data_IF_266045983827
#
_entry.id   IF_266045983827
#
_cell.length_a   1.000
_cell.length_b   1.000
_cell.length_c   1.000
_cell.angle_alpha   90.00
_cell.angle_beta   90.00
_cell.angle_gamma   90.00
#
_symmetry.space_group_name_H-M   'P 1'
#
loop_
_entity.id
_entity.type
_entity.pdbx_description
1 polymer ?
#
# COMPACT_ATOMS: atom_id res chain seq x y z
N UNK A 1 -6.43 -8.48 -19.21
CA UNK A 1 -7.21 -7.22 -19.26
C UNK A 1 -6.04 -6.05 -18.94
N UNK A 2 -5.71 -4.89 -19.71
CA UNK A 2 -4.83 -4.24 -19.78
C UNK A 2 -4.48 -4.28 -18.68
N UNK A 3 -2.75 -3.72 -18.21
CA UNK A 3 -2.39 -2.91 -16.67
C UNK A 3 -3.10 -1.94 -16.51
N UNK A 4 -3.89 -1.10 -15.72
CA UNK A 4 -4.31 0.18 -15.53
C UNK A 4 -3.27 1.45 -15.46
N UNK A 5 -2.03 0.58 -14.56
CA UNK A 5 -0.61 1.12 -14.16
C UNK A 5 0.45 0.68 -14.30
N UNK A 6 1.50 1.47 -14.49
CA UNK A 6 2.90 0.81 -15.29
C UNK A 6 3.54 0.32 -13.84
N UNK A 7 4.64 -0.26 -13.93
CA UNK A 7 5.01 -0.63 -12.55
C UNK A 7 5.69 0.20 -12.26
N UNK A 8 5.82 0.03 -10.52
CA UNK A 8 5.84 1.06 -9.58
C UNK A 8 7.75 1.54 -9.77
N UNK A 9 7.92 3.20 -9.55
CA UNK A 9 9.17 3.01 -9.82
C UNK A 9 9.65 3.41 -8.21
N UNK A 10 10.61 2.95 -7.34
CA UNK A 10 11.15 2.91 -6.32
C UNK A 10 11.81 4.98 -6.67
N UNK A 11 11.46 5.38 -5.96
CA UNK A 11 12.27 7.14 -5.73
C UNK A 11 13.87 7.14 -4.84
N UNK A 12 14.58 7.75 -5.38
CA UNK A 12 15.74 8.28 -4.72
C UNK A 12 15.32 8.41 -3.37
N UNK A 13 14.18 8.68 -2.67
CA UNK A 13 14.39 8.94 -1.07
C UNK A 13 13.83 7.15 -0.69
N UNK A 14 13.31 6.66 -1.26
CA UNK A 14 12.91 5.31 -0.92
C UNK A 14 14.02 4.01 -1.27
N UNK A 15 14.84 4.57 -1.92
CA UNK A 15 16.28 3.94 -2.35
C UNK A 15 17.26 4.11 -1.50
N UNK A 16 17.30 5.28 -0.98
CA UNK A 16 18.24 5.59 0.39
C UNK A 16 17.98 5.11 1.67
N UNK A 17 16.75 4.81 1.88
CA UNK A 17 15.52 4.48 2.72
C UNK A 17 16.35 3.25 2.74
N UNK A 18 15.76 1.96 1.99
CA UNK A 18 16.30 0.96 1.52
C UNK A 18 17.87 0.73 1.79
N UNK A 19 18.78 1.28 1.14
CA UNK A 19 20.13 1.25 1.59
C UNK A 19 20.66 1.45 3.49
N UNK A 20 20.10 2.23 3.42
CA UNK A 20 20.32 2.31 5.09
C UNK A 20 19.47 1.08 6.10
N UNK A 21 18.37 0.47 5.91
CA UNK A 21 17.83 -1.14 5.93
C UNK A 21 18.80 -2.01 5.73
N UNK A 22 19.26 -2.05 4.56
CA UNK A 22 20.26 -2.84 4.26
C UNK A 22 21.60 -3.00 4.76
N UNK A 23 22.12 -1.57 5.41
CA UNK A 23 22.89 -1.74 6.34
C UNK A 23 22.99 -1.79 7.64
N UNK A 24 21.38 -2.63 8.24
CA UNK A 24 20.96 -2.91 9.38
C UNK A 24 20.78 -1.54 10.48
N UNK A 25 21.40 0.07 9.67
CA UNK A 25 21.07 1.19 10.30
C UNK A 25 19.79 1.57 11.36
N UNK A 26 18.37 1.05 10.25
CA UNK A 26 17.63 0.98 10.27
C UNK A 26 16.24 0.40 9.83
N UNK A 27 15.22 0.17 10.70
CA UNK A 27 13.65 -0.22 10.34
C UNK A 27 12.83 0.63 9.40
N UNK A 28 12.29 -0.27 8.00
CA UNK A 28 11.37 0.63 7.21
C UNK A 28 9.58 0.32 8.35
N UNK A 29 9.24 0.84 8.08
CA UNK A 29 7.88 1.03 8.24
C UNK A 29 6.81 1.49 7.18
N UNK A 30 6.15 0.48 6.37
CA UNK A 30 5.41 1.18 5.48
C UNK A 30 4.09 1.38 6.41
N UNK A 31 3.46 2.96 6.28
CA UNK A 31 2.48 3.62 6.32
C UNK A 31 1.13 3.94 5.52
N UNK A 32 1.56 4.24 4.36
CA UNK A 32 0.30 4.64 3.78
C UNK A 32 0.29 4.39 2.43
N UNK A 33 -0.49 4.11 1.41
CA UNK A 33 -0.89 4.27 0.31
C UNK A 33 -1.56 5.67 0.20
N UNK A 34 -0.89 6.45 -1.23
CA UNK A 34 -1.74 7.80 -0.93
C UNK A 34 -1.97 7.44 -3.06
N UNK A 35 -3.06 8.17 -2.98
CA UNK A 35 -3.71 8.13 -5.01
C UNK A 35 -3.85 9.89 -4.70
N UNK A 36 -3.71 9.88 -6.22
CA UNK A 36 -3.49 11.46 -6.99
C UNK A 36 -4.32 10.97 -8.18
N UNK A 37 -5.07 12.62 -8.43
CA UNK A 37 -5.52 12.64 -10.42
C UNK A 37 -4.52 13.02 -11.41
N UNK A 38 -2.90 13.12 -10.47
CA UNK A 38 -1.67 13.81 -10.79
C UNK A 38 -1.87 13.45 -12.58
N UNK A 39 -1.76 14.21 -13.51
CA UNK A 39 -1.51 14.21 -15.06
C UNK A 39 0.04 14.21 -15.33
N UNK A 40 0.70 12.89 -15.88
CA UNK A 40 2.29 12.80 -16.46
C UNK A 40 2.72 12.89 -17.66
N UNK A 41 3.14 13.85 -18.10
CA UNK A 41 3.34 13.68 -19.66
C UNK A 41 4.47 12.89 -20.05
N UNK A 42 4.81 12.28 -21.43
CA UNK A 42 5.64 10.81 -20.99
C UNK A 42 6.93 11.70 -20.86
N UNK A 43 7.63 12.69 -21.20
CA UNK A 43 9.14 13.09 -20.51
C UNK A 43 8.91 12.72 -18.53
N UNK A 44 8.02 13.08 -18.10
CA UNK A 44 7.62 12.71 -16.53
C UNK A 44 7.74 11.79 -16.18
N UNK A 45 6.77 10.90 -17.02
CA UNK A 45 6.68 9.09 -16.76
C UNK A 45 8.04 8.51 -17.12
N UNK A 46 9.03 8.99 -17.55
CA UNK A 46 10.61 8.41 -17.66
C UNK A 46 11.02 7.36 -15.98
N UNK A 47 12.26 6.85 -15.99
CA UNK A 47 12.10 6.60 -14.89
C UNK A 47 13.25 7.16 -13.98
N UNK A 48 14.08 7.76 -14.79
CA UNK A 48 14.78 9.32 -13.88
C UNK A 48 13.80 10.33 -13.72
N UNK A 49 13.08 11.21 -13.99
CA UNK A 49 11.92 12.01 -13.70
C UNK A 49 11.23 11.08 -12.33
N UNK A 50 10.56 10.11 -12.53
CA UNK A 50 9.72 9.26 -11.41
C UNK A 50 10.39 8.96 -10.03
N UNK A 51 11.99 8.70 -10.22
CA UNK A 51 12.49 8.60 -9.44
C UNK A 51 13.23 9.64 -8.56
N UNK A 52 12.71 10.76 -8.99
CA UNK A 52 13.08 12.23 -8.60
C UNK A 52 11.86 12.90 -7.68
N UNK A 53 11.35 12.20 -7.79
CA UNK A 53 9.95 12.35 -7.25
C UNK A 53 9.92 12.87 -5.80
N UNK A 54 9.35 13.52 -4.94
CA UNK A 54 9.18 13.33 -3.49
C UNK A 54 7.90 13.14 -2.79
N UNK A 55 6.99 13.60 -3.53
CA UNK A 55 5.48 13.51 -3.77
C UNK A 55 4.62 13.36 -4.58
N UNK A 56 3.52 12.91 -4.79
CA UNK A 56 2.60 13.38 -5.80
C UNK A 56 2.46 13.99 -6.14
N UNK A 57 1.90 14.26 -7.89
CA UNK A 57 1.76 15.38 -8.59
C UNK A 57 0.31 16.34 -7.97
N UNK A 58 -0.40 15.33 -7.41
CA UNK A 58 -2.17 15.97 -7.17
C UNK A 58 -2.97 15.01 -6.34
N UNK A 59 -1.90 14.81 -5.10
CA UNK A 59 -2.44 14.14 -4.08
C UNK A 59 -4.33 14.60 -3.84
N UNK A 60 -5.13 12.99 -3.80
CA UNK A 60 -6.13 13.20 -3.06
C UNK A 60 -6.63 12.48 -2.15
N UNK A 61 -6.52 10.96 -1.90
CA UNK A 61 -6.67 10.52 -0.63
C UNK A 61 -5.30 9.69 0.02
N UNK A 62 -5.46 9.24 1.14
CA UNK A 62 -4.41 8.47 1.92
C UNK A 62 -5.30 7.51 2.50
N UNK A 63 -4.50 5.91 2.67
CA UNK A 63 -5.41 5.06 3.39
C UNK A 63 -4.20 3.91 4.34
N UNK A 64 -4.55 3.92 4.94
CA UNK A 64 -3.74 2.76 6.01
C UNK A 64 -3.25 1.25 5.03
N UNK A 65 -2.36 0.58 5.50
CA UNK A 65 -2.02 -0.74 4.80
C UNK A 65 -2.89 -1.68 5.66
N UNK A 66 -3.69 -2.63 4.83
CA UNK A 66 -4.62 -3.37 5.60
C UNK A 66 -3.57 -5.00 5.60
N UNK A 67 -2.99 -4.88 4.98
CA UNK A 67 -1.76 -6.00 4.82
C UNK A 67 -0.40 -6.18 4.44
N UNK A 68 0.39 -6.70 5.31
CA UNK A 68 1.92 -6.85 4.41
C UNK A 68 2.67 -8.50 4.58
N UNK A 69 2.94 -9.00 3.24
CA UNK A 69 3.43 -10.24 2.59
C UNK A 69 4.51 -10.08 1.97
N UNK A 70 5.55 -11.38 2.58
CA UNK A 70 6.67 -11.44 1.68
C UNK A 70 6.47 -12.05 0.33
N UNK A 71 6.56 -10.99 -0.54
CA UNK A 71 6.38 -11.98 -1.90
C UNK A 71 7.28 -12.67 -2.69
N UNK A 72 8.89 -12.24 -2.25
CA UNK A 72 9.98 -12.98 -2.77
C UNK A 72 10.82 -12.34 -1.97
N UNK A 73 11.97 -12.44 -2.00
CA UNK A 73 13.48 -12.17 -1.10
C UNK A 73 13.92 -10.92 -1.61
N UNK A 74 13.52 -10.43 -2.59
CA UNK A 74 13.39 -8.88 -2.87
C UNK A 74 11.56 -7.80 -3.27
N UNK A 75 11.04 -8.56 -2.61
CA UNK A 75 9.69 -7.89 -2.69
C UNK A 75 8.57 -7.97 -1.41
N UNK A 76 8.12 -7.01 -0.96
CA UNK A 76 6.65 -7.42 -0.76
C UNK A 76 5.78 -7.22 -1.12
N UNK A 77 4.33 -7.73 -1.31
CA UNK A 77 2.77 -7.19 -1.28
C UNK A 77 2.48 -6.30 -0.07
N UNK A 78 2.04 -5.27 -0.43
CA UNK A 78 1.40 -4.52 0.43
C UNK A 78 -0.15 -3.94 -0.26
N UNK A 79 -1.63 -4.78 0.91
CA UNK A 79 -2.46 -4.48 0.51
C UNK A 79 -3.20 -3.07 1.13
N UNK A 80 -4.05 -2.71 0.47
CA UNK A 80 -4.66 -1.72 1.08
C UNK A 80 -6.11 -1.03 0.28
N UNK A 81 -6.91 -0.87 1.01
CA UNK A 81 -8.15 -0.49 0.70
C UNK A 81 -8.79 0.99 0.13
N UNK A 82 -8.72 1.25 -1.46
CA UNK A 82 -8.88 2.47 -1.58
C UNK A 82 -11.08 2.89 -1.76
N UNK A 83 -11.23 3.62 -0.87
CA UNK A 83 -12.74 3.79 -0.60
C UNK A 83 -13.08 5.31 -0.64
N UNK A 84 -14.32 5.44 -1.35
CA UNK A 84 -15.39 6.42 -1.55
C UNK A 84 -15.36 7.22 0.18
N UNK A 85 -15.31 5.89 1.01
CA UNK A 85 -16.36 6.42 2.52
C UNK A 85 -15.41 5.44 3.14
N UNK A 86 -14.91 5.57 4.44
CA UNK A 86 -14.22 5.16 5.51
C UNK A 86 -15.22 4.00 6.08
N UNK A 87 -14.51 2.54 6.01
CA UNK A 87 -15.63 2.15 6.34
C UNK A 87 -15.75 1.13 7.76
N UNK A 88 -14.71 2.02 8.53
CA UNK A 88 -14.37 2.18 10.19
C UNK A 88 -15.40 2.73 10.63
N UNK A 89 -15.61 4.16 10.30
CA UNK A 89 -15.94 5.87 10.90
C UNK A 89 -17.30 5.75 10.32
N UNK A 90 -17.89 5.70 8.58
CA UNK A 90 -18.01 5.99 7.90
C UNK A 90 -18.43 7.14 7.18
N UNK A 91 -17.27 7.52 7.88
CA UNK A 91 -16.82 9.14 7.01
C UNK A 91 -16.62 9.43 5.29
N UNK A 92 -17.18 9.82 4.85
CA UNK A 92 -16.94 10.63 3.45
C UNK A 92 -15.76 11.02 3.33
N UNK A 93 -14.98 10.00 2.21
CA UNK A 93 -13.58 10.27 1.63
C UNK A 93 -13.28 11.15 0.53
N UNK A 94 -14.43 10.48 -0.18
CA UNK A 94 -14.47 11.46 -1.53
C UNK A 94 -15.82 11.69 -1.68
N UNK A 95 -15.41 13.54 -1.93
CA UNK A 95 -16.77 14.11 -2.15
C UNK A 95 -16.85 15.04 -3.76
N UNK A 96 -15.85 14.69 -4.79
CA UNK A 96 -15.52 14.67 -6.09
C UNK A 96 -15.01 13.94 -6.20
N UNK A 97 -15.52 13.42 -8.26
CA UNK A 97 -14.87 12.04 -8.28
C UNK A 97 -13.96 12.23 -8.84
N UNK A 98 -13.08 11.18 -8.90
CA UNK A 98 -11.72 11.53 -9.95
C UNK A 98 -10.92 10.14 -10.59
N UNK A 99 -10.11 10.61 -11.41
CA UNK A 99 -9.33 9.41 -11.72
C UNK A 99 -8.22 9.49 -11.12
N UNK A 100 -7.66 8.01 -10.65
CA UNK A 100 -6.60 7.77 -10.02
C UNK A 100 -5.69 7.52 -10.87
N UNK A 101 -4.43 8.48 -11.23
CA UNK A 101 -3.91 8.38 -12.12
C UNK A 101 -2.56 8.70 -12.08
N UNK A 102 -1.93 8.08 -10.38
CA UNK A 102 -1.03 8.12 -9.30
C UNK A 102 -1.25 7.37 -8.21
N UNK A 103 -0.34 6.65 -7.88
CA UNK A 103 -0.01 5.95 -6.79
C UNK A 103 1.33 5.89 -6.08
N UNK A 104 1.29 6.33 -4.60
CA UNK A 104 2.39 6.34 -3.89
C UNK A 104 2.14 5.43 -3.00
N UNK A 105 3.38 5.06 -2.76
CA UNK A 105 3.77 4.08 -1.12
C UNK A 105 4.35 4.81 -0.34
N UNK A 106 4.11 4.92 0.66
CA UNK A 106 5.45 5.44 2.19
C UNK A 106 5.27 5.05 2.47
N UNK A 107 6.78 5.59 3.57
CA UNK A 107 7.50 4.86 4.29
C UNK A 107 8.26 5.92 5.26
N UNK A 108 8.65 5.23 6.32
CA UNK A 108 9.66 6.00 7.52
C UNK A 108 10.79 5.21 8.23
N UNK A 109 11.18 6.04 8.65
CA UNK A 109 12.04 5.02 9.62
C UNK A 109 11.34 4.35 11.05
N UNK A 110 11.01 3.62 11.21
CA UNK A 110 10.58 2.65 12.23
C UNK A 110 11.21 3.26 13.81
N UNK A 111 10.68 3.67 14.52
CA UNK A 111 10.86 4.64 16.08
C UNK A 111 12.10 5.41 15.96
N UNK A 112 12.26 5.67 14.58
CA UNK A 112 13.24 7.02 14.62
C UNK A 112 12.82 8.41 15.24
N UNK A 113 13.75 9.46 15.52
CA UNK A 113 13.63 10.34 15.91
C UNK A 113 13.13 11.49 15.36
N UNK A 114 13.70 11.00 13.55
CA UNK A 114 13.15 11.51 12.42
C UNK A 114 11.89 10.73 11.67
N UNK A 115 10.79 11.21 12.45
CA UNK A 115 9.66 9.95 12.12
C UNK A 115 8.88 10.95 10.37
N UNK A 116 9.54 11.44 9.79
CA UNK A 116 9.49 12.09 8.27
C UNK A 116 9.14 11.19 7.16
N UNK A 117 8.13 11.27 7.04
CA UNK A 117 7.45 10.18 6.03
C UNK A 117 8.01 10.48 4.23
N UNK A 118 8.56 9.42 3.95
CA UNK A 118 9.01 9.56 2.35
C UNK A 118 8.41 8.93 1.37
N UNK A 119 7.89 9.28 0.19
CA UNK A 119 7.27 8.88 -0.97
C UNK A 119 8.33 7.55 -1.25
N UNK A 120 7.82 6.57 -0.54
CA UNK A 120 9.03 5.76 -1.27
C UNK A 120 9.13 4.77 -2.70
N UNK A 121 7.65 4.89 -2.99
CA UNK A 121 7.87 4.40 -4.61
C UNK A 121 6.33 5.22 -5.01
N UNK A 122 6.03 5.50 -6.26
CA UNK A 122 5.29 6.14 -7.50
C UNK A 122 5.06 5.14 -8.14
N UNK A 123 3.88 5.07 -8.75
CA UNK A 123 3.15 4.09 -10.01
C UNK A 123 2.36 5.48 -10.70
N UNK A 124 2.08 5.46 -12.05
CA UNK A 124 1.46 6.74 -13.21
C UNK A 124 0.79 5.47 -13.74
N UNK A 125 -0.71 6.24 -14.21
CA UNK A 125 -1.39 4.75 -15.10
C UNK A 125 -0.79 4.85 -16.61
N UNK A 126 -1.15 3.36 -16.80
CA UNK A 126 -0.40 3.40 -18.60
C UNK A 126 -1.29 4.93 -19.30
N UNK A 127 -2.29 4.81 -19.27
CA UNK A 127 -3.14 5.18 -20.72
C UNK A 127 -3.24 6.46 -19.60
N UNK A 128 -4.56 7.35 -20.59
CA UNK A 128 -4.87 8.94 -20.07
C UNK A 128 -5.32 8.90 -18.64
N UNK A 129 -6.20 7.52 -18.49
CA UNK A 129 -7.09 7.47 -16.85
C UNK A 129 -6.83 5.81 -16.15
N UNK A 130 -6.50 6.41 -15.11
CA UNK A 130 -6.45 4.66 -14.53
C UNK A 130 -8.60 4.73 -13.85
N UNK A 131 -8.62 3.46 -13.05
CA UNK A 131 -9.74 3.79 -11.91
C UNK A 131 -10.42 4.63 -11.62
N UNK A 132 -11.45 4.96 -12.43
CA UNK A 132 -12.49 6.15 -11.34
C UNK A 132 -12.45 5.67 -9.85
N UNK A 133 -12.63 6.63 -8.95
CA UNK A 133 -13.30 6.80 -7.63
C UNK A 133 -14.52 7.57 -8.10
N UNK A 134 -16.11 6.93 -7.53
CA UNK A 134 -16.83 8.15 -7.68
C UNK A 134 -17.14 8.49 -6.14
N UNK A 135 -17.50 9.95 -6.55
CA UNK A 135 -18.25 10.42 -4.86
C UNK A 135 -18.97 9.40 -4.20
N UNK A 136 -18.61 10.12 -2.81
CA UNK A 136 -20.18 8.45 -2.35
C UNK A 136 -20.82 9.32 -2.01
N UNK A 137 -22.28 8.46 -2.76
CA UNK A 137 -23.83 8.82 -2.40
C UNK A 137 -24.42 8.73 -1.82
N UNK A 138 -23.97 8.31 -0.57
CA UNK A 138 -25.00 8.29 0.53
C UNK A 138 -25.72 6.42 0.78
N UNK A 139 -25.14 6.16 0.35
CA UNK A 139 -25.93 4.58 0.13
C UNK A 139 -24.63 3.66 -0.10
N UNK A 140 -24.16 3.00 -1.09
CA UNK A 140 -23.24 2.02 -1.41
C UNK A 140 -21.93 2.58 -1.61
N UNK A 141 -20.95 2.49 -0.99
CA UNK A 141 -19.56 2.64 -0.80
C UNK A 141 -18.91 2.26 -2.08
N UNK A 142 -18.16 2.79 -2.89
CA UNK A 142 -17.20 2.29 -4.06
C UNK A 142 -15.59 1.84 -2.90
N UNK A 143 -15.14 0.69 -3.52
CA UNK A 143 -14.44 -0.03 -2.80
C UNK A 143 -13.18 -0.40 -4.32
N UNK A 144 -11.93 -0.61 -4.15
CA UNK A 144 -10.78 -0.61 -4.62
C UNK A 144 -9.95 -1.70 -3.23
N UNK A 145 -9.71 -2.97 -3.84
CA UNK A 145 -8.58 -3.90 -3.00
C UNK A 145 -7.64 -3.51 -4.21
N UNK A 146 -6.20 -2.82 -3.46
CA UNK A 146 -4.89 -2.45 -4.28
C UNK A 146 -4.37 -3.58 -3.89
N UNK A 147 -3.65 -4.45 -4.06
CA UNK A 147 -2.08 -4.74 -4.00
C UNK A 147 -1.00 -4.17 -4.92
N UNK A 148 0.37 -3.64 -4.09
CA UNK A 148 1.19 -3.20 -4.37
C UNK A 148 2.40 -3.71 -3.86
N UNK A 149 3.09 -4.32 -5.06
CA UNK A 149 4.48 -4.50 -4.70
C UNK A 149 5.75 -3.63 -4.82
N UNK A 150 6.28 -3.65 -3.72
CA UNK A 150 7.44 -2.79 -3.50
C UNK A 150 8.60 -3.78 -3.21
N UNK A 151 9.43 -3.08 -4.25
CA UNK A 151 10.70 -3.75 -3.86
C UNK A 151 11.25 -3.36 -2.24
N UNK A 152 11.86 -4.51 -1.93
CA UNK A 152 12.55 -4.70 -0.28
C UNK A 152 14.24 -5.32 -0.57
N UNK A 153 14.63 -5.72 1.17
CA UNK A 153 15.22 -7.04 0.79
C UNK A 153 15.30 -7.85 2.06
N UNK A 154 15.94 -9.02 1.64
CA UNK A 154 15.31 -10.17 2.99
C UNK A 154 15.50 -9.75 3.99
N UNK A 155 16.83 -8.88 4.15
CA UNK A 155 17.22 -8.63 5.59
C UNK A 155 16.61 -7.83 6.47
N UNK A 156 15.61 -6.87 5.39
CA UNK A 156 14.73 -5.99 5.96
C UNK A 156 13.79 -6.23 6.95
N UNK A 157 13.75 -6.15 8.09
CA UNK A 157 12.43 -6.28 8.71
C UNK A 157 11.46 -4.80 8.66
N UNK A 158 10.79 -5.05 7.39
CA UNK A 158 9.67 -4.45 7.36
C UNK A 158 8.28 -4.76 8.14
N UNK A 159 8.01 -3.35 8.58
CA UNK A 159 6.21 -3.69 9.08
C UNK A 159 5.60 -2.84 8.70
N UNK A 160 4.22 -2.53 8.81
CA UNK A 160 2.74 -1.55 8.68
C UNK A 160 2.66 -1.30 9.80
N UNK A 161 2.22 -0.09 10.01
CA UNK A 161 0.89 0.97 10.37
C UNK A 161 -0.14 0.53 10.01
N UNK A 162 -1.19 -0.50 11.07
CA UNK A 162 -2.63 -1.47 10.31
C UNK A 162 -3.43 -0.82 11.20
N UNK A 163 -3.21 0.18 12.07
CA UNK A 163 -4.08 0.96 12.87
C UNK A 163 -5.25 1.72 12.12
N UNK A 164 -6.61 1.43 12.49
CA UNK A 164 -7.95 2.02 11.73
C UNK A 164 -8.10 0.87 10.47
N UNK A 165 -7.20 0.39 9.66
CA UNK A 165 -7.42 -0.40 8.24
C UNK A 165 -8.18 -1.48 8.47
N UNK A 166 -8.65 -1.51 6.97
CA UNK A 166 -9.91 -2.26 6.75
C UNK A 166 -9.83 -3.41 6.88
N UNK A 167 -10.63 -5.06 7.64
CA UNK A 167 -9.92 -5.87 7.26
C UNK A 167 -10.48 -6.59 6.29
N UNK A 168 -10.03 -6.99 5.28
CA UNK A 168 -10.41 -7.30 3.74
C UNK A 168 -11.14 -8.82 4.15
N UNK A 169 -12.35 -9.29 3.54
CA UNK A 169 -13.07 -10.60 3.36
C UNK A 169 -11.98 -11.74 3.34
N UNK A 170 -10.60 -11.52 2.81
CA UNK A 170 -10.12 -12.39 2.74
C UNK A 170 -9.20 -13.08 3.41
N UNK A 171 -8.97 -11.76 4.56
CA UNK A 171 -8.28 -11.90 5.68
C UNK A 171 -8.94 -11.92 6.17
N UNK A 172 -10.25 -12.07 6.70
CA UNK A 172 -11.08 -12.36 7.95
C UNK A 172 -10.87 -13.42 8.84
N UNK A 173 -10.13 -14.69 8.05
CA UNK A 173 -9.73 -15.81 8.90
C UNK A 173 -8.56 -16.35 8.97
N UNK A 174 -7.74 -14.95 8.41
CA UNK A 174 -6.64 -15.62 8.36
C UNK A 174 -5.58 -14.99 9.78
N UNK A 175 -4.92 -14.75 10.83
CA UNK A 175 -4.21 -14.67 11.90
C UNK A 175 -2.74 -14.77 11.47
N UNK A 176 -2.05 -13.92 12.01
CA UNK A 176 -0.30 -13.90 11.46
C UNK A 176 -0.01 -14.58 13.09
N UNK A 177 1.07 -14.81 13.31
CA UNK A 177 1.73 -15.25 14.06
C UNK A 177 2.76 -13.42 14.64
N UNK A 178 2.55 -13.55 16.13
CA UNK A 178 3.53 -12.41 16.30
C UNK A 178 5.56 -12.01 16.08
N UNK A 179 5.64 -13.61 16.53
CA UNK A 179 6.53 -14.36 16.66
C UNK A 179 7.70 -14.89 15.55
N UNK A 180 6.77 -15.40 14.69
CA UNK A 180 7.13 -16.37 13.76
C UNK A 180 6.96 -16.37 12.22
N UNK A 181 5.70 -14.75 12.23
CA UNK A 181 5.27 -13.95 11.20
C UNK A 181 4.35 -15.01 10.30
N UNK A 182 4.37 -16.65 10.53
CA UNK A 182 3.58 -17.00 9.79
C UNK A 182 1.91 -17.26 9.79
N UNK A 183 1.34 -17.43 9.05
CA UNK A 183 -0.27 -16.93 8.88
C UNK A 183 -1.06 -18.21 9.23
N UNK A 184 -1.40 -18.38 9.87
CA UNK A 184 -2.63 -19.13 10.31
C UNK A 184 -4.42 -18.91 9.85
N UNK A 185 -4.88 -20.32 9.40
CA UNK A 185 -6.45 -19.93 9.15
C UNK A 185 -7.06 -20.53 10.28
N UNK A 186 -8.00 -19.54 10.98
CA UNK A 186 -8.87 -19.35 12.24
C UNK A 186 -9.99 -20.50 11.69
N UNK A 187 -10.72 -21.46 11.93
CA UNK A 187 -12.07 -22.60 11.39
C UNK A 187 -12.86 -22.82 12.56
N UNK A 188 -14.12 -23.04 12.35
CA UNK A 188 -14.69 -23.91 13.16
C UNK A 188 -15.17 -25.23 12.32
N UNK A 189 -14.78 -26.35 13.12
CA UNK A 189 -15.36 -27.17 11.85
C UNK A 189 -15.77 -28.51 13.51
N UNK A 190 -16.96 -28.81 12.91
CA UNK A 190 -18.00 -29.84 14.01
C UNK A 190 -18.17 -28.95 15.49
N UNK A 191 -18.15 -27.80 15.41
CA UNK A 191 -18.35 -26.85 16.65
C UNK A 191 -16.84 -26.82 17.75
N UNK A 192 -15.77 -26.83 17.30
CA UNK A 192 -14.77 -26.68 17.37
C UNK A 192 -13.58 -25.78 16.64
N UNK A 193 -13.23 -25.07 17.32
CA UNK A 193 -11.88 -24.34 16.89
C UNK A 193 -10.75 -24.58 16.10
N UNK A 194 -10.52 -24.63 14.96
CA UNK A 194 -8.80 -25.32 15.08
C UNK A 194 -8.26 -23.85 14.27
N UNK A 195 -6.84 -23.95 14.14
CA UNK A 195 -6.52 -22.97 13.60
C UNK A 195 -5.28 -23.96 12.27
N UNK A 196 -5.24 -23.94 11.78
CA UNK A 196 -4.19 -24.72 10.71
C UNK A 196 -3.36 -23.72 9.94
N UNK A 197 -2.16 -23.95 9.81
CA UNK A 197 -0.94 -23.39 9.36
C UNK A 197 -1.48 -23.21 7.49
N UNK A 198 -1.31 -22.30 7.05
CA UNK A 198 -1.66 -21.42 5.59
C UNK A 198 -0.17 -21.24 4.57
N UNK A 199 0.71 -22.09 4.23
CA UNK A 199 1.67 -21.56 3.31
C UNK A 199 1.01 -21.33 1.60
N UNK A 200 1.42 -19.71 1.81
CA UNK A 200 0.99 -18.90 0.59
C UNK A 200 2.17 -18.51 -0.11
#
# INVERSE_FOLDING_TARGET
MPQPFNNAVMTNAGARLLTRAQAGEIKIEFTRIAVGNGNYTAAEKTLDALQKRTALKSLKNSYTLSDIDVFSDYSVKVTALITNQDPVTGQTLVNAGYYINEMGLFAKVKDGADSTEILYSITTTAGDNGDFMPPYNGYNPAQITQDYFATVNNSAEVTIVSTGAALLAEDANKIRDDATKQKYKLGIDNGLIYIQEVDE
#
